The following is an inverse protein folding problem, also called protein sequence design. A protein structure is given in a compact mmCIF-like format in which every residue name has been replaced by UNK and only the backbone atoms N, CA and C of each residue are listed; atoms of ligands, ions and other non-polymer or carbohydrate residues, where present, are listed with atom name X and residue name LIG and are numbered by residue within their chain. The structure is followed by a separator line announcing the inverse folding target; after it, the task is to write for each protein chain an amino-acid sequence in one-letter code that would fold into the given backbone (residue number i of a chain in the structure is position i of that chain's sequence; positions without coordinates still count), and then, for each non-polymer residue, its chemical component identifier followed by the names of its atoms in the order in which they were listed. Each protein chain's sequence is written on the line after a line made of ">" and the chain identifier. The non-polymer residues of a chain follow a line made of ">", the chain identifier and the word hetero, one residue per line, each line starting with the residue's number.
data_IF_922032787990
#
_entry.id   IF_922032787990
#
_cell.length_a   1.000
_cell.length_b   1.000
_cell.length_c   1.000
_cell.angle_alpha   90.00
_cell.angle_beta   90.00
_cell.angle_gamma   90.00
#
_symmetry.space_group_name_H-M   'P 1'
#
loop_
_entity.id
_entity.type
_entity.pdbx_description
1 polymer ?
#
# COMPACT_ATOMS: atom_id res chain seq x y z
N UNK A 1 16.87 -1.36 -7.20
CA UNK A 1 17.56 -3.45 -6.92
C UNK A 1 18.62 -2.78 -6.40
N UNK A 2 19.64 -2.35 -6.59
CA UNK A 2 20.63 -2.30 -5.72
C UNK A 2 20.90 -1.53 -4.46
N UNK A 3 20.32 -0.34 -4.84
CA UNK A 3 19.84 0.43 -2.93
C UNK A 3 18.83 -0.91 -2.12
N UNK A 4 17.98 -1.43 -2.49
CA UNK A 4 17.82 -2.49 -1.78
C UNK A 4 18.20 -3.63 -1.15
N UNK A 5 19.00 -4.06 -2.21
CA UNK A 5 20.09 -4.77 -1.45
C UNK A 5 21.40 -4.43 -0.74
N UNK A 6 21.66 -3.25 -0.73
CA UNK A 6 22.59 -2.77 0.37
C UNK A 6 22.18 -2.74 1.56
N UNK A 7 20.54 -2.46 1.79
CA UNK A 7 19.75 -2.71 2.63
C UNK A 7 19.51 -4.01 3.12
N UNK A 8 19.70 -5.30 2.67
CA UNK A 8 19.48 -6.20 2.47
C UNK A 8 18.44 -7.18 2.30
N UNK A 9 17.24 -5.85 1.70
CA UNK A 9 15.74 -6.32 1.49
C UNK A 9 15.32 -7.61 1.32
N UNK A 10 14.55 -8.48 1.39
CA UNK A 10 13.85 -9.34 1.15
C UNK A 10 14.66 -10.66 2.08
N UNK A 11 15.75 -10.75 3.08
CA UNK A 11 15.94 -11.44 3.49
C UNK A 11 15.21 -11.77 4.94
N UNK A 12 15.50 -12.96 5.89
CA UNK A 12 14.50 -14.03 6.35
C UNK A 12 13.50 -13.17 7.39
N UNK A 13 12.40 -13.72 7.58
CA UNK A 13 11.50 -13.39 8.22
C UNK A 13 12.11 -13.90 9.79
N UNK A 14 10.92 -13.21 10.70
CA UNK A 14 10.98 -13.55 12.29
C UNK A 14 10.12 -13.65 12.46
N UNK A 15 8.83 -13.89 12.16
CA UNK A 15 7.12 -13.64 12.62
C UNK A 15 7.10 -15.50 12.41
N UNK A 16 5.98 -16.00 13.02
CA UNK A 16 5.53 -17.32 13.79
C UNK A 16 4.95 -18.04 11.98
N UNK A 17 5.24 -18.70 11.66
CA UNK A 17 4.16 -19.43 10.93
C UNK A 17 3.65 -20.29 11.15
N UNK A 18 3.22 -20.43 12.75
CA UNK A 18 2.64 -22.08 12.93
C UNK A 18 1.18 -21.60 12.38
N UNK A 19 0.27 -21.91 11.87
CA UNK A 19 -1.33 -22.21 11.00
C UNK A 19 -1.96 -23.36 12.01
N UNK A 20 -2.41 -23.60 13.19
CA UNK A 20 -2.51 -24.62 13.49
C UNK A 20 -3.97 -25.42 12.78
N UNK A 21 -4.25 -24.93 11.69
CA UNK A 21 -5.56 -25.59 10.98
C UNK A 21 -4.78 -25.59 9.38
N UNK A 22 -4.96 -26.39 8.34
CA UNK A 22 -5.08 -26.10 6.75
C UNK A 22 -4.80 -25.12 5.75
N UNK A 23 -5.39 -23.84 6.84
CA UNK A 23 -5.66 -22.85 6.27
C UNK A 23 -4.66 -21.36 6.85
N UNK A 24 -3.85 -20.95 5.64
CA UNK A 24 -2.78 -20.10 5.53
C UNK A 24 -3.50 -18.45 6.49
N UNK A 25 -2.48 -19.06 7.02
CA UNK A 25 -2.98 -17.66 8.18
C UNK A 25 -1.78 -15.91 7.77
N UNK A 26 -2.28 -15.17 7.30
CA UNK A 26 -1.68 -13.97 7.37
C UNK A 26 -0.77 -13.20 8.44
N UNK A 27 0.12 -12.76 8.56
CA UNK A 27 0.28 -12.07 9.71
C UNK A 27 -0.06 -10.78 9.81
N UNK A 28 -0.54 -9.85 8.70
CA UNK A 28 -1.03 -8.83 8.02
C UNK A 28 -1.45 -8.86 7.16
N UNK A 29 -2.92 -8.54 7.39
CA UNK A 29 -3.58 -8.05 6.23
C UNK A 29 -3.97 -6.70 6.11
N UNK A 30 -3.89 -6.29 5.02
CA UNK A 30 -3.92 -4.38 4.54
C UNK A 30 -5.25 -3.89 3.68
N UNK A 31 -6.59 -3.19 4.50
CA UNK A 31 -7.70 -3.13 3.63
C UNK A 31 -7.33 -2.38 2.90
N UNK A 32 -7.01 -1.85 1.98
CA UNK A 32 -7.12 -0.10 0.77
C UNK A 32 -5.54 -0.76 0.37
N UNK A 33 -5.26 -0.25 -0.49
CA UNK A 33 -4.43 -0.52 -1.74
C UNK A 33 -3.57 0.83 -1.61
N UNK A 34 -3.92 1.44 -1.66
CA UNK A 34 -3.91 3.32 -2.03
C UNK A 34 -2.60 3.79 -1.39
N UNK A 35 -2.12 5.41 -1.11
CA UNK A 35 -0.77 5.22 -1.10
C UNK A 35 -0.24 4.93 0.54
N UNK A 36 -0.88 4.90 1.34
CA UNK A 36 -1.28 4.01 3.18
C UNK A 36 -0.92 2.87 2.92
N UNK A 37 -1.95 2.52 2.45
CA UNK A 37 -1.72 0.86 2.28
C UNK A 37 -0.41 0.20 1.59
N UNK A 38 0.37 1.01 0.61
CA UNK A 38 1.41 0.81 -0.39
C UNK A 38 2.75 1.41 1.04
N UNK A 39 2.37 2.56 1.95
CA UNK A 39 3.32 2.56 2.66
C UNK A 39 3.53 1.38 3.73
N UNK A 40 2.42 1.12 4.45
CA UNK A 40 1.94 0.37 5.00
C UNK A 40 3.09 -1.33 5.00
N UNK A 41 2.54 -1.81 3.52
CA UNK A 41 3.37 -2.87 3.02
C UNK A 41 4.54 -2.79 2.43
N UNK A 42 4.70 -1.65 2.23
CA UNK A 42 6.57 -1.54 2.24
C UNK A 42 7.63 -1.54 3.67
N UNK A 43 7.11 -0.63 4.47
CA UNK A 43 6.75 -0.52 5.88
C UNK A 43 7.17 -2.04 6.65
N UNK A 44 5.88 -2.82 6.47
CA UNK A 44 6.24 -4.47 7.14
C UNK A 44 7.29 -5.04 6.35
N UNK A 45 7.77 -5.10 4.71
CA UNK A 45 8.52 -6.02 4.24
C UNK A 45 9.74 -5.50 4.76
N UNK A 46 10.26 -4.13 4.89
CA UNK A 46 11.69 -3.36 5.47
C UNK A 46 11.81 -4.23 7.18
N UNK A 47 10.64 -4.34 7.57
CA UNK A 47 10.89 -4.79 9.05
C UNK A 47 10.58 -6.47 9.27
N UNK A 48 10.83 -7.77 7.79
CA UNK A 48 11.21 -8.70 7.85
C UNK A 48 9.66 -9.38 8.05
N UNK A 49 9.14 -8.68 7.71
CA UNK A 49 7.21 -9.36 7.80
C UNK A 49 6.68 -9.07 6.58
N UNK A 50 7.23 -10.67 6.01
CA UNK A 50 6.57 -10.86 4.34
C UNK A 50 5.30 -11.14 4.35
N UNK A 51 4.81 -12.03 4.99
CA UNK A 51 3.73 -12.67 5.15
C UNK A 51 2.07 -11.93 5.20
N UNK A 52 2.45 -10.79 4.40
CA UNK A 52 1.14 -10.22 3.75
C UNK A 52 0.44 -9.90 3.14
N UNK A 53 -0.58 -9.55 3.15
CA UNK A 53 -1.81 -9.20 1.90
C UNK A 53 -2.53 -7.65 1.74
N UNK A 54 -2.16 -7.12 0.91
CA UNK A 54 -2.92 -5.91 0.39
C UNK A 54 -4.07 -6.34 0.01
N UNK A 55 -5.48 -5.92 0.44
CA UNK A 55 -6.82 -5.98 -0.54
C UNK A 55 -7.08 -5.12 -0.53
N UNK A 56 -7.85 -4.32 -2.27
CA UNK A 56 -8.10 -3.26 -2.55
C UNK A 56 -9.68 -3.25 -3.42
N UNK A 57 -10.66 -2.66 -3.01
CA UNK A 57 -12.14 -3.14 -3.91
C UNK A 57 -11.69 -2.60 -5.14
N UNK A 58 -10.86 -1.73 -5.64
CA UNK A 58 -10.91 -1.30 -6.68
C UNK A 58 -10.03 -2.10 -7.82
N UNK A 59 -10.05 -1.85 -9.24
CA UNK A 59 -9.40 -2.84 -10.46
C UNK A 59 -7.65 -2.07 -9.77
N UNK A 60 -6.88 -3.05 -10.49
CA UNK A 60 -5.61 -2.75 -10.45
C UNK A 60 -5.17 -1.35 -10.87
N UNK A 61 -4.38 -0.37 -10.01
CA UNK A 61 -3.69 0.97 -11.31
C UNK A 61 -4.86 2.04 -10.67
N UNK A 62 -6.33 1.60 -10.46
CA UNK A 62 -6.81 2.78 -9.49
C UNK A 62 -7.33 2.40 -8.35
N UNK A 63 -6.41 2.47 -7.37
CA UNK A 63 -6.23 2.44 -5.75
C UNK A 63 -6.52 3.57 -5.50
N UNK A 64 -7.18 3.48 -4.35
CA UNK A 64 -7.47 4.74 -3.82
C UNK A 64 -7.82 6.33 -4.43
N UNK A 65 -7.80 7.54 -3.88
CA UNK A 65 -8.23 8.73 -4.22
C UNK A 65 -8.13 8.94 -5.86
N UNK A 66 -6.60 9.16 -6.02
CA UNK A 66 -6.12 10.02 -7.08
C UNK A 66 -6.22 9.66 -8.56
N UNK A 67 -6.91 8.61 -9.07
CA UNK A 67 -7.91 8.54 -10.76
C UNK A 67 -9.11 8.21 -10.16
N UNK A 68 -9.74 8.07 -9.44
CA UNK A 68 -11.14 7.71 -8.56
C UNK A 68 -11.93 9.30 -8.22
N UNK A 69 -12.31 9.51 -6.83
CA UNK A 69 -12.78 11.00 -6.21
C UNK A 69 -12.27 12.01 -5.79
N UNK A 70 -11.18 11.85 -5.95
CA UNK A 70 -10.10 13.21 -5.90
C UNK A 70 -10.65 13.95 -7.27
N UNK A 71 -10.89 15.47 -6.64
CA UNK A 71 -11.03 16.89 -7.88
C UNK A 71 -9.97 17.77 -7.82
N UNK A 72 -9.03 17.71 -6.91
CA UNK A 72 -7.77 18.20 -6.90
C UNK A 72 -7.32 18.28 -8.07
N UNK A 73 -6.54 19.10 -9.19
CA UNK A 73 -6.04 19.23 -10.05
C UNK A 73 -4.52 18.67 -9.70
N UNK A 74 -3.71 19.48 -8.66
CA UNK A 74 -2.57 19.10 -7.94
C UNK A 74 -2.62 18.94 -6.65
N UNK A 75 -1.98 18.30 -6.08
CA UNK A 75 -1.25 17.94 -4.61
C UNK A 75 -0.99 19.34 -3.70
N UNK A 76 -1.78 19.54 -3.03
CA UNK A 76 -1.99 20.59 -1.91
C UNK A 76 -0.46 20.75 -0.95
N UNK A 77 0.18 19.31 -1.11
CA UNK A 77 1.35 19.22 -0.44
C UNK A 77 2.65 19.76 -0.99
N UNK A 78 3.56 20.43 -0.49
CA UNK A 78 4.85 21.01 -1.00
C UNK A 78 5.75 19.81 -1.93
N UNK A 79 5.87 20.18 -2.86
CA UNK A 79 6.85 18.63 -4.19
C UNK A 79 8.10 18.50 -3.14
N UNK A 80 8.56 19.09 -2.13
CA UNK A 80 9.44 18.16 -1.59
C UNK A 80 9.51 17.60 -0.43
N UNK A 81 7.93 17.57 -0.36
CA UNK A 81 8.10 16.40 1.20
C UNK A 81 7.98 14.95 0.59
N UNK A 82 9.30 14.35 1.06
CA UNK A 82 8.55 12.30 1.24
C UNK A 82 7.60 12.43 2.04
N UNK A 83 7.09 10.88 1.66
CA UNK A 83 5.83 10.87 1.80
C UNK A 83 5.83 9.08 2.48
N UNK A 84 6.28 7.78 1.35
CA UNK A 84 6.74 6.51 1.57
C UNK A 84 7.76 5.93 1.11
N UNK A 85 8.64 6.99 0.99
CA UNK A 85 10.29 6.29 0.48
C UNK A 85 10.83 5.73 1.51
N UNK A 86 10.50 5.82 2.74
CA UNK A 86 11.11 5.30 3.92
C UNK A 86 12.80 5.98 3.80
N UNK A 87 12.92 6.99 3.58
CA UNK A 87 14.37 7.33 3.50
C UNK A 87 15.45 7.25 2.19
N UNK A 88 14.61 6.73 1.71
CA UNK A 88 15.38 5.68 0.38
C UNK A 88 15.16 6.90 -0.78
N UNK A 89 16.43 7.46 -1.41
CA UNK A 89 16.36 8.95 -2.33
C UNK A 89 15.91 8.07 -3.38
N UNK A 90 16.32 6.76 -4.19
CA UNK A 90 15.62 6.52 -5.04
C UNK A 90 13.93 5.75 -5.40
N UNK A 91 13.65 5.73 -3.94
CA UNK A 91 12.20 5.87 -3.92
C UNK A 91 11.35 7.16 -4.00
N UNK A 92 11.68 8.09 -3.40
CA UNK A 92 10.63 10.01 -3.71
C UNK A 92 10.35 9.52 -5.36
N UNK A 93 9.02 10.50 -5.42
CA UNK A 93 8.81 11.07 -6.34
C UNK A 93 9.42 12.02 -6.98
N UNK A 94 10.63 12.67 -6.44
CA UNK A 94 11.26 13.29 -6.79
C UNK A 94 12.26 12.77 -8.03
N UNK A 95 12.95 11.67 -7.65
CA UNK A 95 13.82 10.66 -7.97
C UNK A 95 12.66 10.25 -9.28
N UNK A 96 11.63 9.71 -9.02
CA UNK A 96 11.21 9.13 -10.34
C UNK A 96 10.98 10.22 -11.43
N UNK A 97 10.31 11.68 -11.00
CA UNK A 97 9.91 12.51 -12.27
C UNK A 97 11.37 12.91 -12.69
N UNK A 98 12.78 13.16 -12.29
CA UNK A 98 13.86 13.68 -12.77
C UNK A 98 14.02 12.21 -13.89
N UNK A 99 13.99 10.92 -13.78
CA UNK A 99 13.85 9.61 -14.22
C UNK A 99 13.31 9.87 -15.95
N UNK A 100 11.93 10.27 -15.62
CA UNK A 100 11.16 10.89 -16.95
C UNK A 100 11.13 12.14 -17.32
N UNK A 101 11.43 13.04 -16.77
CA UNK A 101 11.92 14.95 -16.72
C UNK A 101 12.77 15.37 -17.03
N UNK A 102 13.96 14.75 -16.19
CA UNK A 102 14.84 15.24 -16.33
C UNK A 102 15.03 16.13 -15.04
N UNK A 103 16.00 16.62 -14.60
CA UNK A 103 16.31 17.66 -13.28
C UNK A 103 15.99 19.41 -13.73
N UNK A 104 15.47 19.56 -15.13
CA UNK A 104 14.96 20.74 -15.06
C UNK A 104 13.10 20.72 -14.70
N UNK A 105 13.02 18.97 -15.30
CA UNK A 105 11.59 19.11 -15.44
C UNK A 105 11.10 19.15 -14.20
N UNK A 106 11.82 18.91 -13.03
CA UNK A 106 11.86 18.98 -11.10
C UNK A 106 11.82 20.56 -11.22
N UNK A 107 12.68 21.00 -11.39
CA UNK A 107 12.75 22.34 -11.24
C UNK A 107 11.74 23.42 -11.59
N UNK A 108 11.15 23.11 -12.59
CA UNK A 108 10.26 23.90 -13.14
C UNK A 108 8.82 23.38 -12.67
N UNK A 109 8.22 22.24 -12.28
CA UNK A 109 6.82 21.74 -11.86
C UNK A 109 6.69 22.58 -10.30
N UNK A 110 5.48 23.35 -10.24
CA UNK A 110 5.09 23.67 -9.05
C UNK A 110 4.59 22.78 -8.00
N UNK A 111 3.75 22.63 -8.11
CA UNK A 111 2.70 21.33 -7.48
C UNK A 111 2.56 19.94 -8.53
N UNK A 112 2.41 18.79 -7.83
CA UNK A 112 2.60 17.20 -8.42
C UNK A 112 1.00 17.51 -8.77
N UNK A 113 0.71 17.12 -9.93
CA UNK A 113 -0.45 16.68 -10.42
C UNK A 113 -0.94 15.11 -10.01
N UNK A 114 -2.26 15.44 -9.57
CA UNK A 114 -2.49 14.19 -8.90
C UNK A 114 -2.43 12.82 -9.85
N UNK A 115 -2.29 13.00 -11.12
CA UNK A 115 -2.28 12.19 -12.00
C UNK A 115 -0.72 11.36 -12.37
N UNK A 116 -0.43 12.22 -12.55
CA UNK A 116 1.28 11.73 -12.38
C UNK A 116 1.83 11.26 -10.57
N UNK A 117 0.94 11.74 -9.87
CA UNK A 117 1.35 11.09 -8.20
C UNK A 117 0.56 9.68 -8.28
N UNK A 118 -0.19 9.36 -8.66
CA UNK A 118 -1.09 8.01 -9.48
C UNK A 118 0.05 6.96 -10.09
N UNK A 119 0.62 7.65 -11.38
CA UNK A 119 1.46 7.19 -11.48
C UNK A 119 2.71 6.95 -11.17
N UNK A 120 3.70 7.71 -10.13
CA UNK A 120 4.37 7.21 -9.03
C UNK A 120 3.79 6.19 -8.19
N UNK A 121 2.48 6.32 -7.95
CA UNK A 121 1.81 4.75 -6.85
C UNK A 121 2.00 3.93 -7.85
N UNK A 122 1.66 3.77 -8.79
CA UNK A 122 1.67 2.43 -9.43
C UNK A 122 3.49 2.20 -9.70
N UNK A 123 4.27 2.66 -10.18
CA UNK A 123 5.02 2.55 -10.37
C UNK A 123 6.22 2.52 -8.90
N UNK A 124 5.76 2.89 -8.01
CA UNK A 124 6.09 2.17 -6.84
C UNK A 124 5.95 1.00 -6.28
N UNK A 125 4.52 0.38 -6.29
CA UNK A 125 4.17 -0.95 -6.12
C UNK A 125 4.63 -1.89 -6.83
N UNK A 126 4.97 -1.67 -8.08
CA UNK A 126 5.55 -2.78 -9.05
C UNK A 126 7.03 -2.50 -8.85
N UNK A 127 7.62 -1.54 -8.38
CA UNK A 127 9.53 -1.87 -8.70
C UNK A 127 9.39 -2.28 -6.74
N UNK A 128 8.56 -2.25 -5.84
CA UNK A 128 8.50 -3.39 -4.65
C UNK A 128 8.33 -4.09 -4.77
N UNK A 129 7.45 -4.69 -5.90
CA UNK A 129 6.60 -5.50 -6.11
C UNK A 129 5.60 -6.16 -4.55
N UNK A 130 4.87 -5.07 -4.23
CA UNK A 130 3.75 -5.39 -2.99
C UNK A 130 3.01 -6.16 -3.60
N UNK A 131 2.82 -6.73 -2.61
CA UNK A 131 1.68 -7.76 -2.39
C UNK A 131 0.06 -7.36 -2.18
N UNK A 132 -0.61 -6.37 -3.62
CA UNK A 132 -1.92 -6.42 -2.89
C UNK A 132 -2.46 -7.08 -4.35
N UNK A 133 -4.10 -7.45 -3.66
CA UNK A 133 -5.15 -8.34 -4.71
C UNK A 133 -6.11 -7.00 -4.67
N UNK A 134 -6.31 -7.24 -5.57
CA UNK A 134 -7.29 -6.33 -6.54
C UNK A 134 -8.70 -6.60 -6.64
N UNK A 135 -9.61 -5.70 -7.20
CA UNK A 135 -11.28 -6.67 -7.13
C UNK A 135 -11.43 -7.17 -5.42
N UNK A 136 -11.22 -6.88 -4.90
CA UNK A 136 -11.22 -7.69 -3.30
C UNK A 136 -11.80 -6.74 -2.68
N UNK A 137 -13.04 -6.70 -2.23
CA UNK A 137 -13.79 -5.82 -1.63
C UNK A 137 -14.01 -6.68 -0.20
N UNK A 138 -13.57 -6.16 1.22
CA UNK A 138 -13.72 -6.59 2.13
C UNK A 138 -14.75 -6.27 3.14
N UNK A 139 -16.14 -7.03 3.35
CA UNK A 139 -17.02 -6.98 3.75
C UNK A 139 -17.07 -6.82 5.29
N UNK A 140 -16.47 -7.76 5.70
CA UNK A 140 -16.44 -7.89 7.34
C UNK A 140 -15.21 -8.38 7.80
N UNK A 141 -14.97 -7.42 9.34
CA UNK A 141 -13.55 -7.92 9.65
C UNK A 141 -14.16 -8.86 11.59
N UNK A 142 -14.42 -9.71 11.58
CA UNK A 142 -14.27 -10.56 13.05
C UNK A 142 -13.40 -11.04 14.30
N UNK A 143 -13.49 -11.03 14.90
CA UNK A 143 -12.40 -11.63 15.51
C UNK A 143 -12.77 -13.24 15.76
N UNK A 144 -11.87 -14.28 15.57
CA UNK A 144 -11.85 -15.50 15.55
C UNK A 144 -11.69 -16.27 17.21
N UNK A 145 -10.31 -15.17 17.82
CA UNK A 145 -9.92 -15.93 18.93
C UNK A 145 -8.96 -14.51 19.21
N UNK A 146 -8.61 -14.31 20.58
CA UNK A 146 -7.30 -13.37 20.90
C UNK A 146 -5.77 -13.61 19.77
N UNK A 147 -5.57 -12.55 19.25
CA UNK A 147 -4.78 -12.36 17.82
C UNK A 147 -5.22 -13.06 16.92
N UNK A 148 -6.54 -13.54 16.55
CA UNK A 148 -6.69 -14.05 15.01
C UNK A 148 -7.80 -13.45 14.59
N UNK A 149 -8.22 -13.06 13.73
CA UNK A 149 -9.12 -12.05 12.72
C UNK A 149 -9.32 -12.93 11.18
N UNK A 150 -10.43 -13.03 11.03
CA UNK A 150 -11.46 -13.30 10.04
C UNK A 150 -11.45 -12.22 9.15
N UNK A 151 -11.69 -12.03 7.77
CA UNK A 151 -11.69 -11.03 6.74
C UNK A 151 -12.86 -11.96 6.03
N UNK A 152 -14.32 -11.44 5.50
CA UNK A 152 -14.92 -11.78 5.02
C UNK A 152 -14.82 -11.00 3.45
N UNK A 153 -14.64 -11.64 2.47
CA UNK A 153 -15.01 -10.58 1.02
C UNK A 153 -16.19 -11.15 0.36
N UNK A 154 -16.69 -9.57 -0.53
CA UNK A 154 -17.70 -9.79 -1.29
C UNK A 154 -18.21 -10.66 -2.38
N UNK A 155 -16.98 -11.74 -2.29
CA UNK A 155 -16.87 -12.77 -3.34
C UNK A 155 -17.26 -14.32 -2.83
N UNK A 156 -17.36 -13.87 -1.36
CA UNK A 156 -17.57 -15.47 -0.27
C UNK A 156 -16.32 -15.98 0.27
N UNK A 157 -15.18 -15.54 -0.76
CA UNK A 157 -13.92 -15.66 0.36
C UNK A 157 -13.67 -15.44 1.63
N UNK A 158 -13.16 -16.54 2.35
CA UNK A 158 -12.53 -15.83 4.25
C UNK A 158 -11.44 -16.18 4.37
N UNK A 159 -10.60 -15.00 4.50
CA UNK A 159 -9.12 -14.93 5.02
C UNK A 159 -8.99 -14.87 6.49
N UNK A 160 -7.56 -15.44 6.93
CA UNK A 160 -6.96 -15.20 8.48
C UNK A 160 -6.16 -14.16 8.76
N UNK A 161 -5.86 -13.74 9.33
CA UNK A 161 -5.24 -12.31 9.66
C UNK A 161 -4.78 -12.31 11.31
N UNK A 162 -3.02 -12.40 11.11
CA UNK A 162 -2.98 -11.99 13.02
C UNK A 162 -3.72 -10.26 13.42
N UNK A 163 -3.11 -9.74 12.52
CA UNK A 163 -3.32 -8.50 12.74
C UNK A 163 -4.21 -8.21 11.23
N UNK A 164 -4.67 -6.53 11.58
CA UNK A 164 -5.51 -6.07 9.95
C UNK A 164 -5.01 -4.61 10.25
N UNK A 165 -4.46 -4.17 9.20
CA UNK A 165 -4.15 -2.52 9.22
C UNK A 165 -5.39 -2.35 8.30
N UNK A 166 -6.28 -0.78 8.33
CA UNK A 166 -6.94 -0.05 8.26
C UNK A 166 -6.59 1.07 7.11
N UNK A 167 -6.55 1.02 6.01
CA UNK A 167 -5.92 1.98 5.22
C UNK A 167 -7.15 1.99 3.97
N UNK A 168 -8.18 2.53 4.22
CA UNK A 168 -9.24 2.94 3.51
C UNK A 168 -9.48 4.14 3.02
N UNK A 169 -8.39 4.97 3.62
CA UNK A 169 -8.82 6.35 3.06
C UNK A 169 -9.76 7.25 4.04
N UNK A 170 -10.00 8.11 3.32
CA UNK A 170 -11.36 9.33 4.07
C UNK A 170 -12.38 8.63 3.61
N UNK A 171 -12.62 7.61 3.28
CA UNK A 171 -13.59 7.56 2.17
C UNK A 171 -14.53 7.14 3.81
N UNK A 172 -13.66 6.53 4.51
CA UNK A 172 -14.40 6.55 5.70
C UNK A 172 -15.19 7.53 6.43
N UNK A 173 -14.74 8.38 6.06
CA UNK A 173 -15.56 9.82 6.70
C UNK A 173 -16.44 10.42 6.09
N UNK A 174 -17.28 10.35 5.29
CA UNK A 174 -18.10 10.33 4.64
C UNK A 174 -19.32 9.74 4.88
N UNK A 175 -19.46 8.52 4.92
CA UNK A 175 -20.19 6.90 5.41
C UNK A 175 -19.60 7.06 6.38
N UNK A 176 -20.03 6.42 7.76
CA UNK A 176 -19.46 5.94 8.95
C UNK A 176 -19.76 3.93 8.73
N UNK A 177 -19.25 3.48 7.50
CA UNK A 177 -19.36 1.86 7.80
C UNK A 177 -17.38 1.90 7.69
N UNK A 178 -16.46 1.31 8.69
CA UNK A 178 -15.61 0.34 8.90
C UNK A 178 -16.60 -1.02 8.59
N UNK A 179 -15.99 -2.30 7.65
CA UNK A 179 -16.51 -3.10 7.64
C UNK A 179 -16.47 -4.09 8.98
#
# INVERSE_FOLDING_TARGET
>A
AHDLDCLGFGGADWTRTDAPDDQHIHDVVIVGGGQSGLGAAFGLLRERISNILGLDENPAGQEGPWDSYARMMTLRTPKHLTAIDYGIPALTFRAYWEAMHGPQGWAAIDKIPRRDWMDYLRWYRRVLRLPVRNDSRVTLVEPVRRGLFRLSLADGETLLARKVVMATGIQGGGQWQMP
#
